data_IF_910178838657
#
_entry.id   IF_910178838657
#
_cell.length_a   1.000
_cell.length_b   1.000
_cell.length_c   1.000
_cell.angle_alpha   90.00
_cell.angle_beta   90.00
_cell.angle_gamma   90.00
#
_symmetry.space_group_name_H-M   'P 1'
#
loop_
_entity.id
_entity.type
_entity.pdbx_description
1 polymer ?
#
# COMPACT_ATOMS: atom_id res chain seq x y z
N UNK A 1 -0.46 3.37 -43.91
CA UNK A 1 0.11 4.05 -43.55
C UNK A 1 0.05 4.79 -42.07
N UNK A 2 -0.69 4.87 -41.62
CA UNK A 2 -1.01 4.93 -40.07
C UNK A 2 -0.41 4.41 -39.00
N UNK A 3 0.18 2.70 -39.29
CA UNK A 3 0.30 1.77 -38.02
C UNK A 3 1.73 2.44 -38.04
N UNK A 4 2.44 3.11 -39.49
CA UNK A 4 4.41 2.73 -39.56
C UNK A 4 3.90 4.22 -38.75
N UNK A 5 3.26 5.52 -38.67
CA UNK A 5 3.36 6.75 -37.98
C UNK A 5 3.34 6.21 -36.28
N UNK A 6 2.72 5.17 -36.03
CA UNK A 6 2.53 5.10 -34.86
C UNK A 6 3.57 4.06 -34.10
N UNK A 7 4.10 3.71 -34.56
CA UNK A 7 5.34 2.93 -34.33
C UNK A 7 6.55 3.72 -34.30
N UNK A 8 6.28 4.52 -35.19
CA UNK A 8 7.45 5.66 -35.00
C UNK A 8 7.80 6.39 -33.96
N UNK A 9 6.52 7.26 -33.45
CA UNK A 9 6.01 7.68 -32.13
C UNK A 9 6.87 6.88 -31.02
N UNK A 10 7.11 5.76 -30.78
CA UNK A 10 6.87 5.15 -29.48
C UNK A 10 8.44 4.90 -29.73
N UNK A 11 9.25 5.78 -28.51
CA UNK A 11 11.22 5.29 -28.37
C UNK A 11 11.49 3.94 -28.18
N UNK A 12 12.42 4.05 -28.89
CA UNK A 12 12.77 2.55 -28.92
C UNK A 12 13.43 1.47 -27.97
N UNK A 13 13.65 2.24 -27.04
CA UNK A 13 12.92 1.87 -25.64
C UNK A 13 12.11 1.09 -25.19
N UNK A 14 11.20 1.48 -25.25
CA UNK A 14 9.97 1.13 -24.77
C UNK A 14 9.21 -0.17 -25.98
N UNK A 15 9.71 0.52 -27.47
CA UNK A 15 9.44 -0.47 -28.59
C UNK A 15 9.76 -1.81 -27.89
N UNK A 16 10.73 -2.35 -27.40
CA UNK A 16 11.26 -3.44 -26.85
C UNK A 16 10.09 -4.86 -25.67
N UNK A 17 9.08 -3.98 -25.29
CA UNK A 17 8.42 -4.90 -24.83
C UNK A 17 6.66 -4.87 -25.28
N UNK A 18 6.59 -4.20 -26.69
CA UNK A 18 5.37 -4.59 -27.38
C UNK A 18 5.29 -5.86 -28.47
N UNK A 19 4.74 -6.22 -27.87
CA UNK A 19 4.01 -7.63 -29.41
C UNK A 19 3.89 -7.00 -30.56
N UNK A 20 4.69 -7.26 -31.60
CA UNK A 20 4.69 -6.44 -33.15
C UNK A 20 3.35 -6.61 -33.70
N UNK A 21 2.96 -5.96 -34.63
CA UNK A 21 1.59 -6.29 -35.44
C UNK A 21 1.29 -5.55 -36.74
N UNK A 22 0.87 -6.20 -37.49
CA UNK A 22 0.50 -5.51 -38.81
C UNK A 22 -0.19 -4.77 -38.91
N UNK A 23 -1.36 -5.19 -38.05
CA UNK A 23 -2.72 -4.48 -38.17
C UNK A 23 -2.73 -3.41 -36.84
N UNK A 24 -3.22 -2.49 -37.55
CA UNK A 24 -3.06 -1.64 -36.48
C UNK A 24 -3.66 -1.25 -35.08
N UNK A 25 -5.00 -2.21 -35.20
CA UNK A 25 -6.23 -2.17 -33.96
C UNK A 25 -5.33 -3.07 -32.85
N UNK A 26 -4.66 -4.57 -33.65
CA UNK A 26 -4.36 -5.36 -32.64
C UNK A 26 -2.66 -4.63 -31.87
N UNK A 27 -1.74 -3.96 -33.16
CA UNK A 27 -0.95 -3.39 -32.68
C UNK A 27 -1.10 -2.16 -31.20
N UNK A 28 -2.16 -1.22 -31.26
CA UNK A 28 -2.69 -0.61 -30.11
C UNK A 28 -3.03 -1.20 -29.35
N UNK A 29 -3.66 -2.71 -29.23
CA UNK A 29 -4.53 -3.39 -28.41
C UNK A 29 -2.87 -4.18 -27.53
N UNK A 30 -1.67 -4.51 -28.25
CA UNK A 30 -0.93 -4.95 -27.79
C UNK A 30 -0.02 -4.15 -26.86
N UNK A 31 -0.27 -2.53 -27.16
CA UNK A 31 0.72 -1.39 -26.94
C UNK A 31 -0.25 -1.38 -25.23
N UNK A 32 -1.70 -1.17 -25.35
CA UNK A 32 -2.21 -1.29 -24.03
C UNK A 32 -1.86 -2.62 -23.47
N UNK A 33 -1.80 -3.72 -23.72
CA UNK A 33 -1.26 -4.67 -22.63
C UNK A 33 0.09 -4.86 -22.30
N UNK A 34 0.85 -4.02 -22.58
CA UNK A 34 2.03 -3.78 -22.67
C UNK A 34 2.36 -2.68 -21.49
N UNK A 35 1.70 -1.51 -21.30
CA UNK A 35 2.04 -1.05 -20.32
C UNK A 35 0.91 -0.46 -19.74
N UNK A 36 -0.06 -1.60 -19.91
CA UNK A 36 -0.99 -1.85 -18.71
C UNK A 36 0.05 -1.96 -17.37
N UNK A 37 -0.09 -0.95 -16.57
CA UNK A 37 0.80 -1.50 -15.18
C UNK A 37 -0.50 -2.36 -14.80
N UNK A 38 0.43 -3.94 -14.95
CA UNK A 38 -0.94 -4.89 -14.45
C UNK A 38 -0.94 -4.40 -13.14
N UNK A 39 -2.84 -3.80 -12.95
CA UNK A 39 -3.43 -3.65 -11.61
C UNK A 39 -2.76 -4.44 -10.32
N UNK A 40 -2.11 -5.84 -10.90
CA UNK A 40 -1.73 -6.77 -10.00
C UNK A 40 0.21 -6.19 -9.68
N UNK A 41 0.46 -5.64 -10.27
CA UNK A 41 1.85 -4.97 -10.04
C UNK A 41 1.72 -3.98 -8.93
N UNK A 42 0.79 -2.97 -9.42
CA UNK A 42 0.53 -1.54 -8.31
C UNK A 42 -0.25 -2.34 -7.13
N UNK A 43 -0.97 -3.48 -7.48
CA UNK A 43 -1.58 -3.84 -6.18
C UNK A 43 -0.02 -4.82 -5.08
N UNK A 44 0.38 -5.08 -5.73
CA UNK A 44 1.97 -6.16 -5.02
C UNK A 44 3.12 -4.77 -4.85
N UNK A 45 3.06 -3.90 -5.30
CA UNK A 45 3.59 -2.80 -4.60
C UNK A 45 3.26 -1.86 -3.26
N UNK A 46 2.06 -1.67 -3.80
CA UNK A 46 0.82 -1.19 -2.22
C UNK A 46 0.91 -2.27 -1.21
N UNK A 47 0.76 -3.76 -1.50
CA UNK A 47 0.73 -4.81 -0.87
C UNK A 47 2.54 -4.75 -0.05
N UNK A 48 3.74 -4.53 -0.28
CA UNK A 48 4.93 -4.68 0.33
C UNK A 48 5.62 -3.65 1.12
N UNK A 49 4.75 -2.71 0.24
CA UNK A 49 4.84 -1.11 1.11
C UNK A 49 4.33 -1.87 2.53
N UNK A 50 2.76 -1.37 2.01
CA UNK A 50 2.09 -1.77 3.93
C UNK A 50 2.33 -2.67 4.55
N UNK A 51 3.35 -3.98 4.50
CA UNK A 51 3.98 -4.67 5.04
C UNK A 51 5.10 -4.45 5.65
N UNK A 52 5.67 -4.24 4.95
CA UNK A 52 7.28 -3.49 5.30
C UNK A 52 7.57 -2.01 5.92
N UNK A 53 6.38 -1.21 5.81
CA UNK A 53 5.85 0.01 6.91
C UNK A 53 6.14 -0.52 8.41
N UNK A 54 7.34 0.67 8.96
CA UNK A 54 7.63 0.73 9.89
C UNK A 54 7.32 1.74 10.91
N UNK A 55 6.95 1.77 11.86
CA UNK A 55 6.79 3.05 12.71
C UNK A 55 8.58 3.66 13.33
N UNK A 56 8.68 4.74 12.84
CA UNK A 56 10.50 5.41 12.69
C UNK A 56 10.35 5.88 13.99
N UNK A 57 9.32 6.14 14.68
CA UNK A 57 9.47 6.56 16.13
C UNK A 57 9.21 8.43 16.26
N UNK A 58 9.20 9.02 15.05
CA UNK A 58 9.44 10.82 14.72
C UNK A 58 8.87 11.42 14.32
N UNK A 59 7.75 10.56 13.37
CA UNK A 59 6.72 11.05 12.12
C UNK A 59 5.58 11.50 12.81
N UNK A 60 5.18 10.78 14.24
CA UNK A 60 4.42 10.77 14.72
C UNK A 60 3.45 9.87 14.33
N UNK A 61 2.79 8.76 15.26
CA UNK A 61 1.97 7.39 15.29
C UNK A 61 0.96 7.60 14.76
N UNK A 62 0.19 9.20 14.75
CA UNK A 62 -0.79 9.05 14.29
C UNK A 62 -1.12 9.27 12.84
N UNK A 63 0.33 9.55 12.31
CA UNK A 63 0.62 10.05 10.95
C UNK A 63 0.65 8.56 10.48
N UNK A 64 1.61 7.50 10.83
CA UNK A 64 2.01 6.31 10.65
C UNK A 64 0.36 5.63 10.55
N UNK A 65 -0.59 5.91 11.42
CA UNK A 65 -2.05 4.71 11.30
C UNK A 65 -2.26 5.13 9.98
N UNK A 66 -2.60 6.59 9.84
CA UNK A 66 -3.66 7.42 8.84
C UNK A 66 -2.60 6.65 7.27
N UNK A 67 -1.55 6.48 7.27
CA UNK A 67 -0.78 6.64 5.65
C UNK A 67 -0.94 4.71 5.76
N UNK A 68 -0.91 4.08 6.97
CA UNK A 68 -1.38 2.56 6.86
C UNK A 68 -2.73 2.67 6.51
N UNK A 69 -3.60 2.95 6.94
CA UNK A 69 -5.14 3.22 6.54
C UNK A 69 -5.36 3.46 5.03
N UNK A 70 -4.39 4.73 4.31
CA UNK A 70 -4.90 4.79 3.12
C UNK A 70 -4.57 4.05 2.35
N UNK A 71 -3.30 3.62 2.58
CA UNK A 71 -3.09 2.38 1.51
C UNK A 71 -3.94 1.26 1.47
N UNK A 72 -4.23 0.99 2.99
CA UNK A 72 -5.64 -0.29 3.07
C UNK A 72 -6.52 0.27 2.16
N UNK A 73 -7.19 1.44 2.06
CA UNK A 73 -8.52 2.12 1.46
C UNK A 73 -8.02 2.12 -0.38
N UNK A 74 -6.97 2.74 -1.04
CA UNK A 74 -6.26 1.94 -2.05
C UNK A 74 -6.36 0.85 -2.13
N UNK A 75 -5.98 -0.67 -1.92
CA UNK A 75 -6.11 -1.93 -2.03
C UNK A 75 -7.42 -1.95 -2.19
N UNK A 76 -8.84 -1.73 -1.26
CA UNK A 76 -9.69 -2.30 -0.93
C UNK A 76 -10.54 -1.27 -2.84
N UNK A 77 -10.03 0.13 -2.77
CA UNK A 77 -10.36 0.15 -4.25
C UNK A 77 -10.05 -0.66 -5.83
N UNK A 78 -9.05 -1.47 -5.00
CA UNK A 78 -8.62 -2.70 -6.45
C UNK A 78 -9.13 -4.05 -5.84
N UNK A 79 -10.28 -4.00 -5.33
CA UNK A 79 -11.19 -5.23 -5.59
C UNK A 79 -10.52 -6.22 -3.91
N UNK A 80 -9.66 -5.85 -3.44
CA UNK A 80 -8.74 -6.82 -2.30
C UNK A 80 -9.86 -6.29 -1.14
N UNK A 81 -10.17 -7.40 -0.31
CA UNK A 81 -10.91 -7.71 0.85
C UNK A 81 -10.38 -7.64 2.05
N UNK A 82 -9.71 -6.37 2.56
CA UNK A 82 -9.45 -5.92 3.43
C UNK A 82 -10.13 -5.22 4.58
N UNK A 83 -10.28 -6.13 5.72
CA UNK A 83 -11.25 -6.33 7.01
C UNK A 83 -10.31 -5.24 7.69
N UNK A 84 -11.05 -4.74 8.43
CA UNK A 84 -10.46 -3.75 9.31
C UNK A 84 -10.00 -4.50 11.20
N UNK A 85 -10.31 -5.18 10.85
CA UNK A 85 -9.53 -6.04 12.25
C UNK A 85 -8.10 -6.72 11.42
N UNK A 86 -7.84 -6.98 10.23
CA UNK A 86 -6.80 -7.34 9.96
C UNK A 86 -5.76 -6.09 9.66
N UNK A 87 -6.23 -4.85 9.19
CA UNK A 87 -5.47 -3.70 9.22
C UNK A 87 -4.78 -3.10 10.56
N UNK A 88 -6.00 -3.42 11.55
CA UNK A 88 -5.55 -3.28 12.83
C UNK A 88 -3.79 -3.84 13.40
N UNK A 89 -4.25 -5.53 12.89
CA UNK A 89 -3.39 -6.33 13.03
C UNK A 89 -1.99 -5.75 12.52
N UNK A 90 -1.63 -5.58 11.46
CA UNK A 90 -0.73 -5.06 10.28
C UNK A 90 -0.09 -3.79 10.82
N UNK A 91 -1.22 -2.63 10.97
CA UNK A 91 -0.43 -1.68 11.90
C UNK A 91 0.16 -2.21 13.40
N UNK A 92 -0.44 -2.65 14.35
CA UNK A 92 0.47 -3.57 15.60
C UNK A 92 1.36 -4.02 15.17
N UNK A 93 2.02 -4.69 14.37
CA UNK A 93 2.75 -5.52 14.01
C UNK A 93 4.20 -4.29 13.29
N UNK A 94 3.47 -3.45 12.67
CA UNK A 94 4.50 -2.46 12.08
C UNK A 94 5.42 -1.29 13.57
N UNK A 95 4.92 -1.15 14.14
CA UNK A 95 5.45 -0.61 15.36
C UNK A 95 6.14 -1.01 16.02
N UNK A 96 7.25 -0.54 16.78
CA UNK A 96 8.56 -0.92 17.06
C UNK A 96 8.58 -1.41 18.55
N UNK A 97 9.79 -2.07 18.82
CA UNK A 97 9.73 -2.39 20.25
C UNK A 97 9.68 -2.07 21.29
N UNK A 98 9.74 -0.73 21.48
CA UNK A 98 8.97 0.29 22.47
C UNK A 98 7.84 -0.13 22.05
N UNK A 99 6.79 -0.35 21.75
CA UNK A 99 5.43 -0.72 22.08
C UNK A 99 4.50 -2.11 22.22
N UNK A 100 6.10 -3.25 22.68
CA UNK A 100 5.67 -4.19 22.88
C UNK A 100 4.95 -4.30 24.24
N UNK A 101 4.67 -4.07 25.19
CA UNK A 101 3.84 -3.67 26.38
C UNK A 101 2.16 -3.01 25.88
N UNK A 102 2.28 -2.13 24.55
CA UNK A 102 1.22 -1.70 24.39
C UNK A 102 0.34 -3.07 23.45
N UNK A 103 1.15 -3.61 22.67
CA UNK A 103 1.20 -4.62 21.42
C UNK A 103 0.25 -6.43 22.63
N UNK A 104 1.35 -6.18 23.82
CA UNK A 104 0.63 -7.34 25.16
C UNK A 104 -0.17 -6.94 25.57
N UNK A 105 -0.77 -5.81 25.88
CA UNK A 105 -2.54 -4.90 26.10
C UNK A 105 -3.42 -5.34 25.47
N UNK A 106 -3.07 -5.49 23.91
CA UNK A 106 -4.20 -5.76 22.82
C UNK A 106 -4.25 -7.04 22.77
N UNK A 107 -3.36 -7.88 22.53
CA UNK A 107 -3.49 -8.98 22.16
C UNK A 107 -4.10 -10.07 23.86
N UNK A 108 -4.25 -9.89 24.48
CA UNK A 108 -4.72 -10.02 26.04
C UNK A 108 -5.77 -9.45 26.03
N UNK A 109 -6.27 -8.23 25.33
CA UNK A 109 -7.68 -7.81 25.64
C UNK A 109 -8.28 -8.87 24.14
N UNK A 110 -9.77 -9.40 24.65
CA UNK A 110 -10.89 -9.87 23.80
C UNK A 110 -11.60 -8.71 23.34
N UNK A 111 -11.60 -7.60 23.40
CA UNK A 111 -12.38 -6.91 22.36
C UNK A 111 -11.65 -6.09 21.12
N UNK A 112 -11.92 -6.56 19.98
CA UNK A 112 -11.50 -5.76 18.74
C UNK A 112 -11.71 -4.53 18.52
N UNK A 113 -10.39 -3.52 18.65
CA UNK A 113 -10.22 -1.85 18.41
C UNK A 113 -10.21 -2.10 17.26
N UNK A 114 -11.37 -0.21 16.82
CA UNK A 114 -11.62 -0.19 15.49
C UNK A 114 -10.25 0.56 15.64
N UNK A 115 -9.98 0.92 14.26
CA UNK A 115 -9.12 1.90 13.43
C UNK A 115 -9.05 3.52 14.41
N UNK A 116 -10.75 3.97 15.10
CA UNK A 116 -10.24 5.29 15.80
C UNK A 116 -9.66 4.69 17.13
N UNK A 117 -10.13 3.61 17.78
CA UNK A 117 -9.75 3.47 19.15
C UNK A 117 -8.17 3.43 18.94
N UNK A 118 -7.49 2.71 17.75
CA UNK A 118 -6.23 2.21 17.72
C UNK A 118 -5.71 3.63 17.53
N UNK A 119 -6.40 4.73 16.95
CA UNK A 119 -5.41 5.78 16.74
C UNK A 119 -5.09 6.55 18.24
N UNK A 120 -6.72 6.38 19.04
CA UNK A 120 -6.41 7.34 20.54
C UNK A 120 -5.80 6.79 21.29
N UNK A 121 -5.78 5.69 21.43
CA UNK A 121 -4.63 4.55 22.46
C UNK A 121 -3.01 4.83 21.68
N UNK A 122 -2.80 4.90 21.16
CA UNK A 122 -1.29 4.87 19.99
C UNK A 122 -1.27 6.14 20.64
N UNK A 123 -1.88 7.36 20.29
CA UNK A 123 -1.53 8.73 20.74
C UNK A 123 -1.30 8.74 22.27
N UNK A 124 -1.95 8.15 22.84
CA UNK A 124 -1.85 8.20 24.58
C UNK A 124 -0.65 7.25 24.46
N UNK A 125 0.00 6.41 24.34
CA UNK A 125 1.17 5.70 24.53
C UNK A 125 2.21 6.49 24.10
N UNK A 126 2.06 6.61 22.74
CA UNK A 126 3.45 7.89 22.61
C UNK A 126 3.84 9.01 23.25
N UNK A 127 2.64 9.78 23.96
CA UNK A 127 2.85 10.88 24.98
C UNK A 127 3.06 10.41 25.90
N UNK A 128 2.74 9.27 27.03
CA UNK A 128 3.13 8.51 27.84
C UNK A 128 4.99 8.24 27.44
N UNK A 129 5.28 7.57 26.13
CA UNK A 129 6.37 7.83 26.38
C UNK A 129 7.22 8.76 26.33
N UNK A 130 6.98 9.63 25.95
CA UNK A 130 7.31 11.27 26.00
C UNK A 130 7.73 11.56 27.37
N UNK A 131 6.85 11.38 27.86
CA UNK A 131 7.15 11.91 29.13
C UNK A 131 7.96 11.27 30.22
N UNK A 132 7.99 9.72 30.02
CA UNK A 132 9.21 9.34 30.47
C UNK A 132 10.68 9.20 30.01
N UNK A 133 10.65 10.28 29.16
CA UNK A 133 12.09 10.18 28.33
C UNK A 133 12.79 11.75 29.08
#
# INVERSE_FOLDING_TARGET
MCLIFVKGAIPREVIGGIIDSNDIKTYLTNIEESFEFAPETHANTLVNEMITSHYDGKSGIRKHILEMTHMANQLRSMDMKISDGFLVHIIMKSLGPNYDPFKTKYNTQKEEWTIQELILRSVEEEERQKAEK
#
